data_IF_122054003800
#
_entry.id   IF_122054003800
#
_cell.length_a   1.000
_cell.length_b   1.000
_cell.length_c   1.000
_cell.angle_alpha   90.00
_cell.angle_beta   90.00
_cell.angle_gamma   90.00
#
_symmetry.space_group_name_H-M   'P 1'
#
loop_
_entity.id
_entity.type
_entity.pdbx_description
1 polymer ?
#
# COMPACT_ATOMS: atom_id res chain seq x y z
N UNK A 1 5.59 7.63 11.03
CA UNK A 1 4.69 7.77 9.90
C UNK A 1 5.74 6.85 9.43
N UNK A 2 4.98 5.25 8.77
CA UNK A 2 5.53 4.00 8.23
C UNK A 2 5.73 3.94 6.68
N UNK A 3 7.13 4.12 6.12
CA UNK A 3 7.03 4.06 4.44
C UNK A 3 7.24 2.57 4.19
N UNK A 4 6.29 2.47 3.40
CA UNK A 4 6.06 0.78 2.81
C UNK A 4 6.51 0.77 1.24
N UNK A 5 7.98 0.68 1.03
CA UNK A 5 8.13 0.23 -0.52
C UNK A 5 8.15 -1.04 -0.95
N UNK A 6 7.61 -0.82 -1.59
CA UNK A 6 6.97 -2.10 -2.80
C UNK A 6 8.17 -2.23 -3.92
N UNK A 7 8.64 -1.14 -4.24
CA UNK A 7 9.54 -0.90 -5.65
C UNK A 7 10.57 -1.50 -6.30
N UNK A 8 11.30 -2.54 -4.80
CA UNK A 8 12.47 -3.59 -5.29
C UNK A 8 11.30 -5.01 -5.27
N UNK A 9 11.72 -5.82 -6.35
CA UNK A 9 11.38 -6.57 -6.67
C UNK A 9 12.04 -7.87 -5.85
N UNK A 10 11.76 -8.73 -5.15
CA UNK A 10 12.37 -9.60 -4.73
C UNK A 10 11.92 -11.20 -5.54
N UNK A 11 12.95 -12.44 -5.85
CA UNK A 11 12.66 -13.50 -6.35
C UNK A 11 11.44 -14.57 -5.58
N UNK A 12 10.76 -14.78 -6.73
CA UNK A 12 9.56 -15.64 -5.83
C UNK A 12 8.31 -15.15 -5.50
N UNK A 13 7.39 -15.92 -5.71
CA UNK A 13 6.05 -15.73 -5.13
C UNK A 13 5.93 -14.68 -3.65
N UNK A 14 6.34 -15.01 -2.78
CA UNK A 14 6.14 -14.05 -1.58
C UNK A 14 7.19 -13.02 -1.99
N UNK A 15 7.99 -12.79 -2.93
CA UNK A 15 8.74 -11.23 -3.25
C UNK A 15 7.68 -10.60 -4.31
N UNK A 16 6.46 -10.96 -4.59
CA UNK A 16 5.49 -10.29 -5.44
C UNK A 16 5.02 -8.78 -4.54
N UNK A 17 5.05 -8.23 -4.89
CA UNK A 17 4.38 -6.74 -4.06
C UNK A 17 3.11 -6.53 -3.45
N UNK A 18 2.21 -7.47 -4.19
CA UNK A 18 0.94 -7.52 -3.99
C UNK A 18 1.13 -8.27 -2.44
N UNK A 19 1.74 -9.85 -2.35
CA UNK A 19 1.96 -10.46 -1.35
C UNK A 19 2.74 -9.78 -0.02
N UNK A 20 3.82 -8.67 -0.15
CA UNK A 20 4.71 -7.93 0.26
C UNK A 20 3.45 -7.17 1.52
N UNK A 21 2.55 -6.23 0.26
CA UNK A 21 1.53 -5.42 0.78
C UNK A 21 1.12 -5.79 1.83
N UNK A 22 0.21 -7.33 1.48
CA UNK A 22 -1.10 -7.75 2.19
C UNK A 22 -0.27 -8.10 3.54
N UNK A 23 0.90 -8.64 3.60
CA UNK A 23 1.65 -8.87 5.06
C UNK A 23 1.78 -7.79 6.13
N UNK A 24 2.16 -6.72 5.38
CA UNK A 24 2.69 -5.43 5.96
C UNK A 24 1.09 -4.86 6.44
N UNK A 25 0.50 -4.67 5.63
CA UNK A 25 -0.92 -4.12 6.31
C UNK A 25 -1.56 -4.76 7.37
N UNK A 26 -1.65 -5.96 7.59
CA UNK A 26 -1.72 -6.86 8.85
C UNK A 26 -1.09 -6.78 9.78
N UNK A 27 -0.18 -6.42 9.93
CA UNK A 27 0.90 -6.10 10.85
C UNK A 27 0.85 -4.48 11.16
N UNK A 28 0.40 -3.83 10.44
CA UNK A 28 0.83 -2.70 10.38
C UNK A 28 -0.75 -1.51 11.56
N UNK A 29 0.22 -1.30 12.57
CA UNK A 29 -0.46 -0.44 13.99
C UNK A 29 -0.85 0.80 13.52
N UNK A 30 0.23 1.71 12.84
CA UNK A 30 0.31 2.94 12.33
C UNK A 30 -1.30 3.36 11.94
N UNK A 31 -1.62 4.70 12.07
CA UNK A 31 -3.10 5.31 11.96
C UNK A 31 -2.64 5.77 10.50
N UNK A 32 -1.66 6.14 9.67
CA UNK A 32 -0.95 6.67 8.54
C UNK A 32 0.13 5.95 8.14
N UNK A 33 0.62 5.36 6.81
CA UNK A 33 1.22 4.83 6.05
C UNK A 33 1.86 5.24 4.33
N UNK A 34 2.83 5.34 4.38
CA UNK A 34 3.08 5.88 3.10
C UNK A 34 3.55 4.47 2.03
N UNK A 35 2.95 4.29 0.78
CA UNK A 35 3.06 3.31 -0.17
C UNK A 35 3.84 3.53 -1.19
N UNK A 36 4.92 2.89 -1.24
CA UNK A 36 5.68 3.32 -2.87
C UNK A 36 5.47 2.18 -3.55
N UNK A 37 4.92 2.26 -5.01
CA UNK A 37 5.05 1.22 -5.79
C UNK A 37 4.68 1.57 -7.49
N UNK A 38 5.46 1.07 -8.04
CA UNK A 38 5.59 0.83 -9.49
C UNK A 38 3.67 0.24 -10.27
N UNK A 39 3.53 1.54 -11.03
CA UNK A 39 1.77 1.18 -11.34
C UNK A 39 1.90 -0.03 -12.09
N UNK A 40 2.83 -0.87 -12.83
CA UNK A 40 2.89 -1.85 -13.64
C UNK A 40 2.87 -2.67 -12.66
N UNK A 41 3.13 -2.52 -11.24
CA UNK A 41 3.21 -3.97 -10.52
C UNK A 41 1.77 -4.03 -9.77
N UNK A 42 1.01 -2.80 -9.02
CA UNK A 42 0.19 -2.74 -8.23
C UNK A 42 -0.59 -1.32 -9.15
N UNK A 43 -1.71 -1.54 -10.11
CA UNK A 43 -2.68 -0.14 -10.51
C UNK A 43 -3.10 0.71 -9.49
N UNK A 44 -3.43 2.05 -9.54
CA UNK A 44 -3.87 2.12 -7.95
C UNK A 44 -5.56 1.64 -7.43
N UNK A 45 -5.58 1.73 -8.51
CA UNK A 45 -7.33 1.02 -8.49
C UNK A 45 -7.22 -0.52 -7.55
N UNK A 46 -6.17 -1.25 -7.90
CA UNK A 46 -6.23 -2.42 -6.96
C UNK A 46 -5.56 -2.09 -6.03
N UNK A 47 -5.10 -1.14 -5.87
CA UNK A 47 -3.91 -0.95 -4.16
C UNK A 47 -5.11 -0.53 -3.09
N UNK A 48 -6.42 0.54 -3.79
CA UNK A 48 -7.48 0.86 -3.06
C UNK A 48 -8.44 -0.08 -2.91
N UNK A 49 -8.20 -0.69 -3.25
CA UNK A 49 -9.29 -1.94 -2.97
C UNK A 49 -8.78 -3.00 -2.00
N UNK A 50 -7.40 -2.94 -1.91
CA UNK A 50 -6.50 -3.32 -1.00
C UNK A 50 -6.11 -2.71 0.38
N UNK A 51 -6.13 -1.64 0.39
CA UNK A 51 -5.95 -0.95 1.81
C UNK A 51 -7.31 -1.00 2.93
N UNK A 52 -8.55 -0.60 1.82
CA UNK A 52 -9.77 -0.60 1.76
C UNK A 52 -10.42 -1.70 3.03
N UNK A 53 -10.29 -2.75 2.38
CA UNK A 53 -10.17 -4.28 3.13
C UNK A 53 -9.54 -4.98 4.12
N UNK A 54 -8.33 -4.22 4.36
CA UNK A 54 -7.62 -3.58 5.84
C UNK A 54 -7.96 -2.67 6.76
N UNK A 55 -9.18 -1.99 6.22
CA UNK A 55 -9.53 -0.68 7.18
C UNK A 55 -8.83 0.36 7.05
N UNK A 56 -8.05 0.74 5.71
CA UNK A 56 -7.66 1.95 5.45
C UNK A 56 -8.19 2.70 3.96
N UNK A 57 -7.93 4.34 4.08
CA UNK A 57 -8.85 4.63 3.28
C UNK A 57 -7.15 5.52 2.03
N UNK A 58 -6.96 5.94 1.14
CA UNK A 58 -6.27 6.43 0.11
C UNK A 58 -6.90 7.94 0.51
N UNK A 59 -5.86 9.04 1.24
CA UNK A 59 -6.14 10.32 1.43
C UNK A 59 -4.84 11.05 0.35
N UNK A 60 -4.40 10.75 0.08
CA UNK A 60 -3.29 11.13 -1.26
C UNK A 60 -2.82 10.50 -2.30
N UNK A 61 -2.70 10.68 -3.24
CA UNK A 61 -1.62 9.85 -4.19
C UNK A 61 -0.60 11.26 -5.07
N UNK A 62 0.55 10.81 -5.24
CA UNK A 62 1.47 11.32 -5.95
C UNK A 62 2.34 10.92 -6.61
N UNK A 63 2.21 11.06 -8.25
CA UNK A 63 2.72 10.67 -9.08
C UNK A 63 3.99 10.56 -9.49
N UNK A 64 5.55 10.18 -9.02
CA UNK A 64 6.89 10.04 -9.52
C UNK A 64 6.96 9.49 -10.55
N UNK A 65 7.05 9.38 -11.95
CA UNK A 65 6.98 8.99 -13.21
C UNK A 65 6.93 7.46 -13.08
N UNK A 66 7.02 6.14 -12.81
CA UNK A 66 6.43 5.27 -12.96
C UNK A 66 6.15 4.81 -11.51
N UNK A 67 6.37 4.99 -10.58
CA UNK A 67 6.22 5.19 -9.50
C UNK A 67 5.03 5.75 -8.80
N UNK A 68 4.33 5.77 -7.88
CA UNK A 68 2.91 5.68 -7.27
C UNK A 68 3.47 5.72 -5.89
N UNK A 69 3.36 7.21 -5.25
CA UNK A 69 3.08 7.14 -3.70
C UNK A 69 1.94 7.82 -2.76
N UNK A 70 1.32 6.51 -2.39
CA UNK A 70 0.00 7.07 -1.94
C UNK A 70 -0.41 6.45 -0.81
N UNK A 71 -0.23 7.94 0.43
CA UNK A 71 -0.55 7.86 1.66
C UNK A 71 -2.03 7.26 2.15
N UNK A 72 -1.93 6.71 3.06
CA UNK A 72 -3.37 6.00 3.30
C UNK A 72 -3.52 6.21 4.99
N UNK A 73 -4.40 6.28 5.42
CA UNK A 73 -5.33 6.38 6.65
C UNK A 73 -6.22 5.65 7.00
N UNK A 74 -5.98 5.12 8.40
CA UNK A 74 -6.87 4.19 8.82
C UNK A 74 -8.19 4.83 8.92
N UNK A 75 -9.40 3.81 8.69
CA UNK A 75 -10.75 4.33 8.83
C UNK A 75 -11.27 3.94 10.43
N UNK A 76 -11.63 4.87 11.33
CA UNK A 76 -12.16 5.07 12.33
C UNK A 76 -13.45 4.32 12.39
N UNK A 77 -13.50 2.98 12.06
CA UNK A 77 -14.92 2.18 12.98
C UNK A 77 -15.28 3.05 13.69
N UNK A 78 -16.44 3.25 13.71
CA UNK A 78 -17.68 3.99 14.64
C UNK A 78 -17.89 2.33 14.91
N UNK A 79 -17.61 2.09 16.64
CA UNK A 79 -17.90 1.16 17.15
C UNK A 79 -19.60 1.00 17.53
#
# INVERSE_FOLDING_TARGET
MKIIDLTVKRPGCTGHPVVRLNRVLRELKDRRAIIRVKTSDIPVKVLERLVLKKGYKIIKIAVEGICVEVEIEKIDTAL
#
